data_IF_263479845266
#
_entry.id   IF_263479845266
#
_cell.length_a   1.000
_cell.length_b   1.000
_cell.length_c   1.000
_cell.angle_alpha   90.00
_cell.angle_beta   90.00
_cell.angle_gamma   90.00
#
_symmetry.space_group_name_H-M   'P 1'
#
loop_
_entity.id
_entity.type
_entity.pdbx_description
1 polymer ?
#
# COMPACT_ATOMS: atom_id res chain seq x y z
N UNK A 1 -23.73 -22.76 -0.70
CA UNK A 1 -22.65 -24.03 -0.77
C UNK A 1 -22.01 -23.61 -1.75
N UNK A 2 -21.97 -23.40 -3.03
CA UNK A 2 -21.24 -22.89 -4.47
C UNK A 2 -20.53 -21.87 -4.09
N UNK A 3 -21.84 -20.56 -3.93
CA UNK A 3 -21.79 -19.16 -4.02
C UNK A 3 -20.81 -18.70 -2.89
N UNK A 4 -21.00 -19.71 -1.56
CA UNK A 4 -20.07 -18.91 -0.37
C UNK A 4 -18.89 -19.54 -0.78
N UNK A 5 -18.12 -20.71 -1.20
CA UNK A 5 -16.34 -20.73 -1.75
C UNK A 5 -16.16 -19.63 -2.34
N UNK A 6 -16.97 -19.28 -3.67
CA UNK A 6 -16.55 -18.96 -5.13
C UNK A 6 -16.31 -17.28 -4.04
N UNK A 7 -17.57 -17.06 -3.42
CA UNK A 7 -17.05 -15.09 -2.76
C UNK A 7 -16.08 -15.69 -1.61
N UNK A 8 -15.68 -16.27 -0.97
CA UNK A 8 -15.00 -16.50 -0.19
C UNK A 8 -13.19 -16.40 -0.57
N UNK A 9 -13.17 -17.26 -1.44
CA UNK A 9 -12.11 -17.40 -2.36
C UNK A 9 -11.64 -16.17 -3.19
N UNK A 10 -12.97 -15.59 -3.48
CA UNK A 10 -12.58 -14.07 -4.53
C UNK A 10 -11.69 -12.97 -3.59
N UNK A 11 -12.61 -12.84 -1.80
CA UNK A 11 -12.01 -12.46 -1.08
C UNK A 11 -10.77 -12.34 -0.83
N UNK A 12 -10.19 -13.60 -0.37
CA UNK A 12 -9.10 -13.95 -0.13
C UNK A 12 -8.04 -13.65 -1.04
N UNK A 13 -8.57 -13.55 -2.59
CA UNK A 13 -7.45 -13.85 -4.14
C UNK A 13 -7.23 -11.79 -3.93
N UNK A 14 -8.49 -11.55 -3.43
CA UNK A 14 -8.61 -10.05 -3.59
C UNK A 14 -7.26 -9.23 -2.53
N UNK A 15 -7.42 -9.53 -1.14
CA UNK A 15 -6.81 -9.32 -0.28
C UNK A 15 -5.09 -9.56 -0.69
N UNK A 16 -5.06 -10.76 -1.17
CA UNK A 16 -3.80 -11.07 -1.70
C UNK A 16 -3.38 -9.92 -2.74
N UNK A 17 -4.30 -9.39 -3.36
CA UNK A 17 -3.71 -8.55 -4.58
C UNK A 17 -3.79 -7.34 -3.99
N UNK A 18 -4.08 -6.47 -3.49
CA UNK A 18 -4.28 -5.51 -2.21
C UNK A 18 -3.21 -5.27 -1.41
N UNK A 19 -2.80 -6.25 -0.69
CA UNK A 19 -1.86 -6.07 0.34
C UNK A 19 -0.11 -6.29 -0.25
N UNK A 20 -0.03 -6.83 -1.71
CA UNK A 20 0.63 -6.95 -2.43
C UNK A 20 1.06 -5.40 -3.12
N UNK A 21 0.17 -4.54 -3.25
CA UNK A 21 -0.27 -3.38 -3.89
C UNK A 21 0.50 -2.07 -2.90
N UNK A 22 -0.12 -2.56 -1.06
CA UNK A 22 0.39 -1.92 -0.18
C UNK A 22 1.92 -2.19 0.26
N UNK A 23 2.24 -3.36 0.12
CA UNK A 23 4.10 -3.63 0.24
C UNK A 23 4.50 -2.73 -0.77
N UNK A 24 4.33 -2.93 -1.89
CA UNK A 24 5.03 -2.13 -3.19
C UNK A 24 4.96 -0.35 -2.99
N UNK A 25 3.99 -0.22 -2.37
CA UNK A 25 4.07 1.15 -1.50
C UNK A 25 5.25 1.75 -0.66
N UNK A 26 5.12 0.49 0.16
CA UNK A 26 6.25 0.67 1.69
C UNK A 26 7.46 0.06 0.98
N UNK A 27 8.14 -0.32 -0.10
CA UNK A 27 9.27 -0.93 -0.84
C UNK A 27 9.71 0.83 -1.07
N UNK A 28 8.82 1.27 -1.91
CA UNK A 28 9.14 2.50 -2.88
C UNK A 28 9.31 3.37 -2.37
N UNK A 29 8.32 3.55 -0.94
CA UNK A 29 8.90 4.58 0.45
C UNK A 29 10.67 4.43 0.64
N UNK A 30 11.14 3.22 0.99
CA UNK A 30 12.22 2.86 1.01
C UNK A 30 13.52 2.68 0.17
N UNK A 31 12.89 2.75 -1.33
CA UNK A 31 14.33 2.72 -1.77
C UNK A 31 14.39 4.13 -2.46
N UNK A 32 13.61 5.23 -1.94
CA UNK A 32 13.80 7.01 -2.76
C UNK A 32 14.96 7.22 -2.30
N UNK A 33 15.10 7.33 -1.42
CA UNK A 33 16.76 7.63 -0.58
C UNK A 33 17.84 7.41 -0.77
N UNK A 34 18.17 5.43 -0.92
CA UNK A 34 19.30 5.15 -0.89
C UNK A 34 20.02 5.45 -2.41
N UNK A 35 19.23 6.52 -3.86
CA UNK A 35 19.75 6.42 -4.74
C UNK A 35 20.17 8.09 -4.68
N UNK A 36 20.23 8.67 -3.84
CA UNK A 36 20.69 10.61 -3.49
C UNK A 36 22.22 10.05 -3.41
N UNK A 37 22.97 9.06 -3.08
CA UNK A 37 24.37 9.58 -2.71
C UNK A 37 25.37 9.59 -4.10
N UNK A 38 26.33 10.71 -4.02
CA UNK A 38 27.57 11.22 -4.40
C UNK A 38 27.60 11.82 -6.15
N UNK A 39 28.56 12.61 -6.09
CA UNK A 39 29.24 14.07 -5.33
C UNK A 39 29.34 15.53 -6.40
N UNK A 40 29.22 16.30 -6.11
CA UNK A 40 30.34 17.02 -6.83
C UNK A 40 30.62 18.60 -5.25
N UNK A 41 31.98 19.04 -5.18
CA UNK A 41 32.65 19.40 -4.21
C UNK A 41 32.45 20.69 -3.89
N UNK A 42 33.11 20.77 -1.91
CA UNK A 42 34.08 21.53 -1.84
C UNK A 42 33.26 23.25 -1.67
N UNK A 43 32.12 23.65 -1.55
CA UNK A 43 31.35 24.53 -1.15
C UNK A 43 30.03 24.77 0.00
N UNK A 44 29.95 23.23 0.57
CA UNK A 44 28.72 23.62 1.45
C UNK A 44 28.87 22.97 2.48
N UNK A 45 29.86 23.03 3.47
CA UNK A 45 30.41 22.79 4.78
C UNK A 45 29.23 23.19 5.85
N UNK A 46 29.17 24.67 5.87
CA UNK A 46 28.23 24.75 7.00
C UNK A 46 26.36 24.69 6.53
N UNK A 47 26.06 24.75 5.38
CA UNK A 47 24.40 24.24 4.79
C UNK A 47 24.51 23.05 5.09
N UNK A 48 25.60 21.90 4.98
CA UNK A 48 25.07 20.86 4.90
C UNK A 48 24.79 20.13 6.45
N UNK A 49 25.55 20.65 7.52
CA UNK A 49 24.11 19.91 8.59
C UNK A 49 23.22 19.87 8.67
N UNK A 50 22.24 21.03 8.51
CA UNK A 50 20.89 21.36 8.44
C UNK A 50 20.67 20.22 7.05
N UNK A 51 20.99 20.23 6.20
CA UNK A 51 20.78 19.73 5.18
C UNK A 51 20.64 17.47 5.70
N UNK A 52 21.58 17.08 6.11
CA UNK A 52 21.89 16.02 6.86
C UNK A 52 21.63 15.99 7.60
N UNK A 53 20.79 16.71 8.81
CA UNK A 53 19.51 16.60 9.80
C UNK A 53 18.08 16.48 9.05
N UNK A 54 18.17 17.58 8.31
CA UNK A 54 16.51 17.16 7.25
C UNK A 54 16.51 16.21 6.39
N UNK A 55 17.85 15.56 6.03
CA UNK A 55 17.60 14.10 5.23
C UNK A 55 17.66 12.99 6.26
N UNK A 56 18.23 13.28 7.55
CA UNK A 56 18.08 11.96 8.22
C UNK A 56 16.56 11.61 8.54
N UNK A 57 15.77 12.90 9.35
CA UNK A 57 14.50 13.34 9.54
C UNK A 57 13.59 12.69 8.62
N UNK A 58 13.31 12.90 7.07
CA UNK A 58 13.28 12.25 6.40
C UNK A 58 13.26 10.57 6.14
N UNK A 59 14.20 10.28 6.46
CA UNK A 59 14.48 8.67 5.86
C UNK A 59 13.95 8.31 7.42
N UNK A 60 14.03 8.69 8.34
CA UNK A 60 13.13 7.67 9.55
C UNK A 60 12.03 8.06 9.47
N UNK A 61 11.20 9.43 8.71
CA UNK A 61 10.08 9.39 8.52
C UNK A 61 9.95 8.26 7.43
N UNK A 62 10.32 7.87 6.47
CA UNK A 62 9.74 6.53 5.71
C UNK A 62 9.48 5.36 6.13
N UNK A 63 10.77 5.60 7.21
CA UNK A 63 10.29 3.98 7.95
C UNK A 63 9.12 3.98 9.04
N UNK A 64 8.93 4.95 9.50
CA UNK A 64 7.21 5.35 10.35
C UNK A 64 6.75 4.62 9.22
N UNK A 65 6.50 5.67 8.32
CA UNK A 65 5.23 5.25 6.80
C UNK A 65 5.26 3.80 6.87
N UNK A 66 6.51 2.71 6.28
CA UNK A 66 6.56 1.81 5.83
C UNK A 66 5.88 0.69 6.96
N UNK A 67 6.63 0.84 8.25
CA UNK A 67 5.85 0.36 9.38
C UNK A 67 4.46 0.42 9.37
N UNK A 68 4.21 1.57 9.20
CA UNK A 68 2.66 1.62 9.61
C UNK A 68 1.67 0.86 8.47
N UNK A 69 2.00 0.41 6.97
CA UNK A 69 1.80 -0.01 6.00
C UNK A 69 2.05 -1.51 6.18
N UNK A 70 3.00 -2.00 6.82
CA UNK A 70 3.43 -2.90 7.32
C UNK A 70 2.56 -3.78 8.46
N UNK A 71 2.35 -2.58 9.00
CA UNK A 71 0.97 -3.33 10.44
C UNK A 71 0.08 -3.18 9.81
N UNK A 72 -0.80 -2.76 8.57
CA UNK A 72 -1.77 -3.05 8.43
C UNK A 72 -1.82 -4.06 7.52
N UNK A 73 -1.13 -4.21 6.56
CA UNK A 73 -0.57 -5.49 5.85
C UNK A 73 -0.61 -6.65 7.13
N UNK A 74 -0.22 -6.83 7.77
CA UNK A 74 -0.10 -7.96 8.91
C UNK A 74 -1.47 -8.11 9.40
N UNK A 75 -2.39 -6.87 9.40
CA UNK A 75 -3.37 -7.34 10.06
C UNK A 75 -4.73 -7.62 9.35
N UNK A 76 -4.63 -7.20 7.95
CA UNK A 76 -5.69 -7.21 6.86
C UNK A 76 -4.90 -9.10 6.48
N UNK A 77 -3.61 -9.56 6.62
CA UNK A 77 -3.60 -10.88 6.21
C UNK A 77 -3.90 -11.65 7.71
N UNK A 78 -3.58 -11.65 8.55
CA UNK A 78 -3.90 -12.15 9.81
C UNK A 78 -5.55 -12.44 9.68
N UNK A 79 -6.79 -11.33 9.56
CA UNK A 79 -8.06 -11.16 9.37
C UNK A 79 -8.22 -12.33 8.19
N UNK A 80 -7.68 -12.26 7.28
CA UNK A 80 -8.00 -13.47 6.03
C UNK A 80 -7.70 -14.48 6.25
N UNK A 81 -6.49 -14.92 6.82
CA UNK A 81 -6.45 -15.95 7.32
C UNK A 81 -7.13 -16.46 8.40
N UNK A 82 -7.67 -16.25 9.26
CA UNK A 82 -8.58 -16.18 10.20
C UNK A 82 -9.70 -16.60 9.68
N UNK A 83 -10.61 -15.90 8.92
CA UNK A 83 -11.59 -15.81 7.86
C UNK A 83 -11.83 -17.19 7.16
N UNK A 84 -10.68 -17.71 6.23
CA UNK A 84 -10.16 -18.70 5.98
C UNK A 84 -10.56 -20.39 6.69
N UNK A 85 -9.74 -20.02 7.67
CA UNK A 85 -9.67 -20.85 9.02
C UNK A 85 -11.06 -21.31 9.08
N UNK A 86 -11.92 -20.03 9.33
CA UNK A 86 -13.22 -20.37 10.04
C UNK A 86 -14.50 -20.62 8.79
N UNK A 87 -14.22 -20.27 7.67
CA UNK A 87 -14.57 -20.93 6.39
C UNK A 87 -14.51 -22.16 6.36
N UNK A 88 -13.24 -22.78 6.71
CA UNK A 88 -13.20 -24.21 6.03
C UNK A 88 -13.62 -24.98 6.91
N UNK A 89 -14.02 -24.49 8.46
CA UNK A 89 -14.48 -25.48 9.54
C UNK A 89 -15.75 -25.13 9.64
N UNK A 90 -16.58 -24.07 9.00
CA UNK A 90 -18.11 -24.04 8.89
C UNK A 90 -18.50 -25.06 7.27
N UNK A 91 -17.50 -25.38 6.57
CA UNK A 91 -17.53 -25.88 5.21
C UNK A 91 -17.83 -24.93 4.31
N UNK A 92 -17.91 -23.88 4.21
CA UNK A 92 -18.46 -22.74 3.73
C UNK A 92 -16.86 -22.25 2.52
N UNK A 93 -15.65 -22.85 2.83
CA UNK A 93 -14.69 -22.67 1.87
C UNK A 93 -13.82 -24.46 1.62
N UNK A 94 -13.61 -24.94 0.43
CA UNK A 94 -13.70 -26.23 0.36
C UNK A 94 -12.10 -26.19 0.69
N UNK A 95 -11.15 -27.21 0.98
CA UNK A 95 -9.65 -27.19 0.85
C UNK A 95 -9.19 -28.05 -0.17
N UNK A 96 -9.72 -27.29 -1.37
CA UNK A 96 -8.81 -27.33 -3.19
C UNK A 96 -7.37 -26.99 -3.30
N UNK A 97 -6.50 -27.57 -4.21
CA UNK A 97 -5.33 -26.61 -4.75
C UNK A 97 -5.47 -25.47 -4.38
N UNK A 98 -6.40 -24.96 -5.65
CA UNK A 98 -6.15 -23.26 -5.65
C UNK A 98 -6.34 -22.57 -4.49
N UNK A 99 -7.15 -22.83 -3.20
CA UNK A 99 -7.64 -22.37 -1.54
C UNK A 99 -6.00 -22.87 -0.79
N UNK A 100 -5.44 -23.54 -1.41
CA UNK A 100 -4.44 -24.27 -0.11
C UNK A 100 -3.16 -23.35 -1.15
N UNK A 101 -2.99 -22.54 -2.40
CA UNK A 101 -1.89 -21.99 -2.93
C UNK A 101 -2.10 -20.62 -2.30
N UNK A 102 -3.24 -19.57 -2.54
CA UNK A 102 -4.09 -18.54 -1.79
C UNK A 102 -3.71 -18.56 -0.29
N UNK A 103 -4.07 -19.29 0.47
CA UNK A 103 -3.83 -19.25 2.09
C UNK A 103 -2.24 -19.44 2.31
N UNK A 104 -1.30 -20.21 1.47
CA UNK A 104 0.17 -20.47 1.47
C UNK A 104 0.88 -19.30 1.18
N UNK A 105 0.27 -18.55 0.24
CA UNK A 105 0.72 -17.44 -0.29
C UNK A 105 0.68 -15.86 1.16
N UNK A 106 -0.56 -16.09 1.55
CA UNK A 106 -1.28 -14.90 2.37
C UNK A 106 -0.60 -15.18 3.60
N UNK A 107 -0.05 -16.86 4.13
CA UNK A 107 0.95 -16.63 5.06
C UNK A 107 2.13 -16.34 4.87
N UNK A 108 3.00 -16.49 3.87
CA UNK A 108 4.16 -16.08 3.16
C UNK A 108 4.34 -14.86 3.49
N UNK A 109 3.13 -13.78 3.22
CA UNK A 109 3.56 -12.39 3.01
C UNK A 109 3.13 -12.09 4.61
N UNK A 110 2.32 -12.73 5.48
CA UNK A 110 1.98 -12.31 6.78
C UNK A 110 3.60 -12.11 7.69
N UNK A 111 4.12 -13.54 7.14
CA UNK A 111 5.65 -13.38 7.81
C UNK A 111 6.63 -12.56 7.60
N UNK A 112 6.34 -12.23 6.18
CA UNK A 112 7.00 -11.60 5.68
C UNK A 112 6.41 -9.24 6.20
N UNK A 113 5.80 -9.38 6.48
CA UNK A 113 4.95 -8.37 7.30
C UNK A 113 5.58 -8.39 8.59
N UNK A 114 5.35 -9.31 9.36
CA UNK A 114 5.70 -9.29 10.87
C UNK A 114 7.30 -9.26 10.79
N UNK A 115 7.95 -9.70 9.66
CA UNK A 115 9.67 -9.24 9.93
C UNK A 115 9.71 -8.04 9.65
N UNK A 116 9.76 -7.51 8.48
CA UNK A 116 9.80 -6.24 8.27
C UNK A 116 9.44 -5.30 9.39
N UNK A 117 8.30 -5.36 10.28
CA UNK A 117 7.03 -4.78 11.72
C UNK A 117 8.31 -4.82 13.05
N UNK A 118 9.36 -5.78 12.55
CA UNK A 118 10.13 -6.32 13.89
C UNK A 118 11.24 -5.57 13.31
N UNK A 119 12.17 -5.57 12.51
CA UNK A 119 13.31 -4.78 12.00
C UNK A 119 13.13 -3.30 11.70
N UNK A 120 11.67 -2.20 11.37
CA UNK A 120 11.47 -1.11 11.51
C UNK A 120 11.25 -0.75 13.40
N UNK A 121 10.52 -1.50 13.99
CA UNK A 121 10.42 -1.08 15.32
C UNK A 121 11.57 -1.15 15.90
N UNK A 122 12.51 -2.04 15.53
CA UNK A 122 13.77 -2.02 16.18
C UNK A 122 15.05 -0.73 16.03
N UNK A 123 14.47 -0.14 14.86
CA UNK A 123 15.40 0.81 14.23
C UNK A 123 15.01 1.57 14.56
N UNK A 124 13.28 2.27 14.46
CA UNK A 124 12.41 3.06 15.42
C UNK A 124 12.67 3.48 16.37
N UNK A 125 12.93 2.46 16.92
CA UNK A 125 13.11 2.67 18.89
C UNK A 125 14.33 3.69 19.46
N UNK A 126 15.34 2.71 18.40
CA UNK A 126 16.53 3.89 18.95
C UNK A 126 16.48 5.02 18.39
N UNK A 127 16.14 5.56 17.79
CA UNK A 127 15.71 6.54 17.24
C UNK A 127 14.91 7.84 17.87
N UNK A 128 13.19 6.92 18.93
CA UNK A 128 12.62 7.56 19.38
C UNK A 128 13.01 7.90 20.57
N UNK A 129 13.76 7.08 21.40
CA UNK A 129 14.61 7.07 22.58
C UNK A 129 15.19 8.90 22.50
N UNK A 130 15.49 9.19 21.22
CA UNK A 130 16.54 10.38 21.19
C UNK A 130 16.04 11.66 20.80
N UNK A 131 14.45 11.46 21.00
CA UNK A 131 13.36 12.63 20.20
C UNK A 131 12.05 12.62 19.94
N UNK A 132 11.85 12.54 21.66
CA UNK A 132 10.10 12.34 22.14
C UNK A 132 9.23 13.12 21.60
N UNK A 133 9.53 14.25 21.15
CA UNK A 133 8.71 15.37 20.88
C UNK A 133 8.12 14.80 19.56
N UNK A 134 8.97 14.18 18.46
CA UNK A 134 8.83 13.90 17.01
C UNK A 134 7.80 12.71 16.92
N UNK A 135 7.40 11.97 18.58
CA UNK A 135 5.92 11.06 18.53
C UNK A 135 4.82 11.96 17.97
N UNK A 136 4.47 12.97 18.56
CA UNK A 136 3.38 13.74 18.71
C UNK A 136 2.74 13.67 17.19
N UNK A 137 4.07 13.96 16.36
CA UNK A 137 3.69 14.32 14.56
C UNK A 137 3.22 12.78 14.06
N UNK A 138 3.44 12.26 14.48
CA UNK A 138 3.95 10.49 14.26
C UNK A 138 2.33 9.69 14.07
N UNK A 139 1.57 10.12 15.18
CA UNK A 139 0.63 9.77 15.62
C UNK A 139 -0.98 9.96 14.23
N UNK A 140 -0.53 10.89 13.40
CA UNK A 140 -1.16 11.49 12.26
C UNK A 140 -0.96 10.77 11.09
N UNK A 141 0.04 9.68 11.04
CA UNK A 141 0.40 8.47 10.01
C UNK A 141 -0.42 7.31 10.25
N UNK A 142 -1.69 7.12 9.31
CA UNK A 142 -2.45 5.92 8.90
C UNK A 142 -1.98 5.63 7.61
N UNK A 143 -2.20 4.38 7.69
CA UNK A 143 -1.88 3.25 6.72
C UNK A 143 -2.86 3.84 5.54
N UNK A 144 -4.14 4.03 5.48
CA UNK A 144 -4.91 4.65 4.87
C UNK A 144 -5.03 6.27 4.19
N UNK A 145 -4.59 7.15 5.11
CA UNK A 145 -3.88 7.98 4.40
C UNK A 145 -2.72 8.27 3.13
N UNK A 146 -2.20 7.17 3.82
CA UNK A 146 -1.01 6.73 3.05
C UNK A 146 -1.03 5.95 1.55
N UNK A 147 -1.98 5.29 1.65
CA UNK A 147 -2.43 4.32 0.32
C UNK A 147 -3.56 5.85 -0.02
N UNK A 148 -4.17 5.88 -0.19
CA UNK A 148 -4.96 6.73 -0.49
C UNK A 148 -4.35 7.77 -1.39
N UNK A 149 -3.29 8.93 -0.51
CA UNK A 149 -2.08 9.89 -1.19
C UNK A 149 -1.30 9.29 -2.15
N UNK A 150 -1.01 7.67 -2.14
CA UNK A 150 -0.57 7.48 -3.05
C UNK A 150 -1.10 7.45 -4.45
N UNK A 151 -2.32 6.61 -4.27
CA UNK A 151 -3.56 6.51 -5.60
C UNK A 151 -3.25 7.38 -6.13
N UNK A 152 -3.73 8.29 -5.58
CA UNK A 152 -4.13 9.82 -5.81
C UNK A 152 -2.72 10.38 -7.04
N UNK A 153 -1.69 9.96 -6.55
CA UNK A 153 -0.42 10.20 -7.41
C UNK A 153 -0.43 9.63 -8.31
N UNK A 154 -0.81 8.14 -8.05
CA UNK A 154 -0.83 6.90 -9.46
C UNK A 154 -2.05 7.56 -10.50
N UNK A 155 -3.16 7.79 -10.02
CA UNK A 155 -3.83 8.52 -10.77
C UNK A 155 -3.25 9.33 -11.97
N UNK A 156 -2.65 10.71 -10.86
CA UNK A 156 -1.99 11.69 -11.70
C UNK A 156 -0.93 10.99 -12.90
N UNK A 157 -0.19 10.00 -12.28
CA UNK A 157 0.57 10.01 -13.05
C UNK A 157 0.44 8.89 -14.45
N UNK A 158 -0.92 8.15 -14.17
CA UNK A 158 -1.72 7.50 -15.20
C UNK A 158 -2.39 8.22 -16.36
N UNK A 159 -2.75 9.23 -15.89
CA UNK A 159 -3.10 10.85 -16.45
C UNK A 159 -2.17 11.35 -17.63
N UNK A 160 -0.69 11.50 -17.34
CA UNK A 160 0.51 12.14 -17.54
C UNK A 160 1.00 10.89 -18.90
N UNK A 161 0.58 9.83 -18.12
CA UNK A 161 1.22 8.88 -19.38
C UNK A 161 0.26 8.95 -20.50
N UNK A 162 -0.94 8.95 -20.34
CA UNK A 162 -1.69 9.18 -21.21
C UNK A 162 -1.66 10.40 -22.15
N UNK A 163 -0.93 11.37 -21.69
CA UNK A 163 -0.63 12.75 -22.76
C UNK A 163 0.48 12.33 -23.10
N UNK A 164 1.42 11.73 -22.89
CA UNK A 164 2.81 11.30 -23.56
C UNK A 164 2.60 9.86 -24.58
N UNK A 165 1.03 9.43 -24.92
CA UNK A 165 0.88 8.29 -25.71
C UNK A 165 1.64 6.61 -25.05
N UNK A 166 1.04 6.68 -23.77
CA UNK A 166 1.74 5.42 -23.16
C UNK A 166 0.54 4.84 -22.41
N UNK A 167 0.05 4.63 -23.64
CA UNK A 167 -1.63 4.21 -23.45
C UNK A 167 -1.56 2.46 -22.20
N UNK A 168 -1.05 1.77 -22.95
CA UNK A 168 -0.71 0.67 -21.75
C UNK A 168 -0.57 0.45 -20.44
N UNK A 169 0.52 1.37 -20.32
CA UNK A 169 1.46 1.52 -18.75
C UNK A 169 -0.01 2.47 -18.50
N UNK A 170 -0.59 2.90 -18.48
CA UNK A 170 -2.07 4.48 -17.79
C UNK A 170 -2.69 3.49 -17.46
N UNK A 171 -3.26 2.65 -18.45
CA UNK A 171 -4.68 1.20 -17.91
C UNK A 171 -3.86 0.29 -16.81
N UNK A 172 -2.98 -0.23 -16.70
CA UNK A 172 -2.03 -0.78 -15.63
C UNK A 172 -2.24 0.23 -14.29
N UNK A 173 -1.60 1.63 -14.36
CA UNK A 173 -1.60 2.24 -13.42
C UNK A 173 -3.06 2.64 -13.19
N UNK A 174 -4.20 2.94 -13.91
CA UNK A 174 -5.43 3.11 -13.12
C UNK A 174 -6.38 1.66 -12.84
N UNK A 175 -5.80 0.53 -13.32
CA UNK A 175 -6.59 -0.68 -12.80
C UNK A 175 -5.64 -0.67 -11.07
N UNK A 176 -4.63 -0.68 -11.35
CA UNK A 176 -4.31 -0.93 -9.54
C UNK A 176 -4.31 0.21 -8.80
N UNK A 177 -4.62 1.80 -9.44
CA UNK A 177 -5.30 2.47 -8.28
C UNK A 177 -6.65 1.83 -8.28
N UNK A 178 -7.50 1.54 -9.41
CA UNK A 178 -8.55 0.89 -9.07
C UNK A 178 -8.72 0.06 -7.28
N UNK A 179 -7.47 -0.99 -7.44
CA UNK A 179 -7.72 -1.66 -6.62
C UNK A 179 -7.25 -1.50 -5.67
N UNK A 180 -6.48 -0.62 -5.46
CA UNK A 180 -6.38 0.39 -4.16
C UNK A 180 -7.35 0.81 -3.44
N UNK A 181 -8.47 1.87 -3.90
CA UNK A 181 -9.74 2.33 -3.85
C UNK A 181 -10.04 1.62 -3.36
N UNK A 182 -10.60 0.68 -3.82
CA UNK A 182 -11.63 -0.69 -3.42
C UNK A 182 -11.02 -1.02 -1.96
N UNK A 183 -9.84 -1.48 -2.05
CA UNK A 183 -9.23 -2.18 -0.78
C UNK A 183 -9.07 -0.75 0.50
N UNK A 184 -9.23 0.50 -0.17
CA UNK A 184 -9.10 1.31 1.29
C UNK A 184 -11.14 1.44 1.61
N UNK A 185 -11.84 1.04 0.77
CA UNK A 185 -13.00 0.89 1.42
C UNK A 185 -13.51 0.35 1.91
N UNK A 186 -12.49 -0.87 2.05
CA UNK A 186 -12.71 -1.88 3.34
C UNK A 186 -12.38 -1.76 4.54
N UNK A 187 -11.31 -0.86 4.81
CA UNK A 187 -10.58 -0.44 5.66
C UNK A 187 -11.10 0.41 6.26
N UNK A 188 -11.47 1.61 5.55
CA UNK A 188 -12.07 2.80 6.24
C UNK A 188 -13.51 2.49 7.12
N UNK A 189 -13.89 3.31 8.10
CA UNK A 189 -14.98 3.62 8.52
C UNK A 189 -15.32 4.97 8.37
N UNK A 190 -15.10 5.89 8.20
CA UNK A 190 -15.86 7.19 8.37
C UNK A 190 -16.87 6.83 6.70
N UNK A 191 -18.00 7.22 7.16
CA UNK A 191 -18.68 7.38 6.35
C UNK A 191 -18.71 8.53 4.82
N UNK A 192 -18.02 9.96 5.35
CA UNK A 192 -17.94 10.82 4.58
C UNK A 192 -16.46 10.32 3.13
N UNK A 193 -15.65 9.43 3.96
CA UNK A 193 -14.42 9.10 3.37
C UNK A 193 -14.91 8.31 2.34
N UNK A 194 -15.44 7.14 3.31
CA UNK A 194 -16.18 6.08 2.15
C UNK A 194 -17.25 6.46 0.73
N UNK A 195 -17.54 7.64 0.88
CA UNK A 195 -18.03 8.41 -0.29
C UNK A 195 -17.45 9.04 -1.31
N UNK A 196 -16.09 10.00 -0.72
CA UNK A 196 -15.38 10.37 -1.59
C UNK A 196 -14.04 9.26 -2.26
N UNK A 197 -13.78 8.06 -1.24
CA UNK A 197 -13.23 7.03 -2.49
C UNK A 197 -14.68 6.17 -3.48
N UNK A 198 -15.64 6.32 -2.71
CA UNK A 198 -16.36 5.76 -4.17
C UNK A 198 -16.49 6.88 -5.22
N UNK A 199 -16.33 8.03 -5.02
CA UNK A 199 -16.60 8.61 -6.28
C UNK A 199 -15.35 8.72 -7.16
N UNK A 200 -14.39 8.89 -6.62
CA UNK A 200 -12.75 8.75 -7.10
C UNK A 200 -12.59 7.50 -7.79
N UNK A 201 -13.56 6.04 -7.01
CA UNK A 201 -13.37 5.25 -8.03
C UNK A 201 -14.38 5.20 -9.37
N UNK A 202 -15.42 5.74 -9.26
CA UNK A 202 -16.33 6.41 -10.52
C UNK A 202 -15.26 6.73 -11.51
N UNK A 203 -14.43 7.59 -11.16
CA UNK A 203 -14.05 8.30 -11.85
C UNK A 203 -12.63 7.78 -12.56
N UNK A 204 -12.14 6.51 -12.10
CA UNK A 204 -11.24 6.02 -12.41
C UNK A 204 -11.62 5.34 -13.96
N UNK A 205 -13.31 4.23 -13.40
CA UNK A 205 -13.98 3.62 -13.69
C UNK A 205 -14.32 3.87 -15.09
N UNK A 206 -15.23 5.24 -15.05
CA UNK A 206 -15.43 5.67 -16.66
C UNK A 206 -14.26 6.03 -17.00
N UNK A 207 -12.65 6.73 -16.68
CA UNK A 207 -12.14 6.76 -17.80
C UNK A 207 -11.39 5.76 -18.43
N UNK A 208 -11.12 4.52 -17.88
CA UNK A 208 -10.66 3.01 -18.14
C UNK A 208 -11.78 2.55 -19.24
N UNK A 209 -13.34 2.82 -18.71
CA UNK A 209 -14.37 2.10 -19.80
C UNK A 209 -14.11 3.13 -21.21
N UNK A 210 -13.55 4.46 -20.95
CA UNK A 210 -13.36 5.61 -22.03
C UNK A 210 -12.22 5.05 -23.26
N UNK A 211 -10.56 4.59 -22.50
CA UNK A 211 -9.28 4.35 -23.22
C UNK A 211 -10.11 3.00 -23.38
N UNK A 212 -10.62 2.09 -22.95
CA UNK A 212 -11.27 0.91 -23.60
C UNK A 212 -11.86 0.98 -24.87
N UNK A 213 -12.75 2.12 -24.84
CA UNK A 213 -13.56 2.17 -26.16
C UNK A 213 -13.26 2.94 -27.61
N UNK A 214 -11.85 3.29 -27.07
CA UNK A 214 -11.03 4.14 -27.99
C UNK A 214 -11.87 5.40 -28.23
N UNK A 215 -12.13 6.16 -27.56
CA UNK A 215 -12.61 7.25 -27.83
C UNK A 215 -11.66 8.76 -27.22
N UNK A 216 -10.13 8.03 -27.46
CA UNK A 216 -9.32 9.19 -27.23
C UNK A 216 -8.37 8.73 -28.01
N UNK A 217 -8.70 8.72 -29.17
CA UNK A 217 -7.45 8.32 -30.41
C UNK A 217 -7.69 9.11 -31.48
#
# INVERSE_FOLDING_TARGET
MEQDHTEMLRSLRFTLAFVHCIMEIAVSKGSAMDASEAPDASFLQQQSLVADQISLLSREWSYAEQLVLYMKTAELLSSALHNAMEGIKQGKLFPSSTVKQVVKKLNELYKSSVSSCRCLNVRLQRFFVHKQRLMDRINSITAEKLVYSHTVQMVQAAALDEMFHHGEASIQRYHKALLLMEGLSLIITEQADISNISKCKLCIERRLSALQSGLCA
#
